data_IF_045445465377
#
_entry.id   IF_045445465377
#
_cell.length_a   1.000
_cell.length_b   1.000
_cell.length_c   1.000
_cell.angle_alpha   90.00
_cell.angle_beta   90.00
_cell.angle_gamma   90.00
#
_symmetry.space_group_name_H-M   'P 1'
#
loop_
_entity.id
_entity.type
_entity.pdbx_description
1 polymer ?
#
# COMPACT_ATOMS: atom_id res chain seq x y z
N UNK A 1 11.64 -33.83 -10.38
CA UNK A 1 10.88 -32.68 -10.19
C UNK A 1 11.20 -31.48 -9.99
N UNK A 2 13.13 -31.38 -10.21
CA UNK A 2 13.87 -30.03 -10.24
C UNK A 2 13.38 -29.15 -11.98
N UNK A 3 12.98 -29.95 -12.61
CA UNK A 3 13.27 -29.01 -13.66
C UNK A 3 12.23 -28.09 -14.13
N UNK A 4 10.75 -28.57 -13.58
CA UNK A 4 9.49 -27.93 -13.29
C UNK A 4 9.95 -26.59 -12.12
N UNK A 5 10.75 -26.83 -11.45
CA UNK A 5 11.00 -25.76 -10.60
C UNK A 5 12.44 -24.38 -11.18
N UNK A 6 13.18 -25.34 -12.07
CA UNK A 6 13.79 -24.48 -12.47
C UNK A 6 13.16 -23.63 -13.78
N UNK A 7 12.34 -23.95 -14.46
CA UNK A 7 11.44 -23.53 -15.57
C UNK A 7 10.91 -22.06 -14.66
N UNK A 8 10.22 -22.66 -13.18
CA UNK A 8 9.37 -21.16 -12.60
C UNK A 8 9.83 -20.06 -12.12
N UNK A 9 11.72 -20.28 -11.64
CA UNK A 9 12.52 -19.58 -11.57
C UNK A 9 12.73 -18.97 -12.55
N UNK A 10 12.71 -19.57 -13.72
CA UNK A 10 13.54 -18.50 -14.65
C UNK A 10 12.06 -18.11 -15.15
N UNK A 11 11.17 -17.97 -15.25
CA UNK A 11 9.86 -17.26 -15.49
C UNK A 11 9.55 -16.38 -14.69
N UNK A 12 10.31 -16.85 -13.54
CA UNK A 12 9.80 -15.38 -12.70
C UNK A 12 10.66 -14.27 -12.58
N UNK A 13 12.09 -14.88 -13.26
CA UNK A 13 12.99 -13.58 -12.49
C UNK A 13 12.87 -12.73 -14.44
N UNK A 14 12.38 -13.64 -15.23
CA UNK A 14 11.49 -12.52 -16.31
C UNK A 14 10.63 -11.86 -16.54
N UNK A 15 9.45 -12.05 -15.71
CA UNK A 15 8.04 -11.87 -15.21
C UNK A 15 8.84 -10.48 -14.39
N UNK A 16 9.81 -10.73 -13.40
CA UNK A 16 10.13 -9.83 -12.56
C UNK A 16 10.72 -8.46 -13.27
N UNK A 17 11.62 -9.03 -13.83
CA UNK A 17 12.26 -7.47 -15.01
C UNK A 17 11.85 -7.04 -16.18
N UNK A 18 10.20 -7.84 -16.31
CA UNK A 18 8.93 -6.70 -17.18
C UNK A 18 8.63 -5.76 -15.98
N UNK A 19 8.20 -6.37 -15.09
CA UNK A 19 7.34 -6.00 -14.05
C UNK A 19 8.14 -4.29 -13.60
N UNK A 20 9.60 -4.39 -13.06
CA UNK A 20 10.65 -3.34 -12.85
C UNK A 20 10.58 -2.41 -14.23
N UNK A 21 10.52 -2.94 -15.41
CA UNK A 21 10.56 -1.98 -16.64
C UNK A 21 9.04 -1.02 -16.62
N UNK A 22 7.96 -1.95 -16.64
CA UNK A 22 6.17 -1.41 -16.39
C UNK A 22 6.88 -0.35 -15.01
N UNK A 23 6.75 -0.54 -14.15
CA UNK A 23 6.89 0.50 -12.92
C UNK A 23 8.20 1.76 -13.40
N UNK A 24 8.64 1.26 -13.92
CA UNK A 24 9.45 2.96 -14.14
C UNK A 24 8.76 3.68 -15.34
N UNK A 25 8.43 3.18 -16.20
CA UNK A 25 7.31 3.69 -16.96
C UNK A 25 6.05 4.59 -16.82
N UNK A 26 5.27 3.76 -15.35
CA UNK A 26 4.61 4.45 -14.75
C UNK A 26 4.68 5.70 -13.62
N UNK A 27 6.12 5.42 -13.27
CA UNK A 27 6.66 6.87 -12.53
C UNK A 27 7.07 7.70 -13.50
N UNK A 28 7.46 7.43 -14.67
CA UNK A 28 7.66 8.96 -15.75
C UNK A 28 6.55 9.58 -16.20
N UNK A 29 5.24 8.64 -15.90
CA UNK A 29 3.80 8.92 -16.61
C UNK A 29 3.11 9.85 -15.14
N UNK A 30 3.35 9.55 -14.05
CA UNK A 30 2.82 9.69 -13.39
C UNK A 30 3.85 11.57 -12.27
N UNK A 31 5.27 11.37 -12.49
CA UNK A 31 5.89 13.03 -13.08
C UNK A 31 5.02 13.81 -14.00
N UNK A 32 4.97 12.99 -15.42
CA UNK A 32 4.68 13.33 -16.36
C UNK A 32 3.19 14.64 -16.44
N UNK A 33 2.26 13.42 -15.68
CA UNK A 33 0.88 14.16 -15.15
C UNK A 33 0.82 15.42 -13.90
N UNK A 34 1.73 14.83 -13.21
CA UNK A 34 2.26 16.31 -12.59
C UNK A 34 2.69 17.32 -13.14
N UNK A 35 3.72 17.62 -14.12
CA UNK A 35 3.65 18.52 -14.53
C UNK A 35 2.94 19.59 -14.95
N UNK A 36 1.71 18.32 -15.40
CA UNK A 36 1.09 18.82 -16.74
C UNK A 36 -0.28 19.64 -15.96
N UNK A 37 -0.42 18.60 -14.57
CA UNK A 37 -1.31 19.66 -13.57
C UNK A 37 -1.19 20.98 -13.16
N UNK A 38 0.21 21.38 -12.75
CA UNK A 38 0.52 22.15 -12.55
C UNK A 38 0.74 23.31 -13.86
N UNK A 39 1.18 22.87 -14.73
CA UNK A 39 0.71 23.72 -16.15
C UNK A 39 -0.37 24.15 -16.43
N UNK A 40 -1.84 23.17 -16.67
CA UNK A 40 -2.97 23.58 -16.69
C UNK A 40 -3.27 24.50 -15.56
N UNK A 41 -3.05 24.14 -14.23
CA UNK A 41 -3.62 25.19 -13.15
C UNK A 41 -2.96 26.90 -13.68
N UNK A 42 -1.61 26.90 -14.01
CA UNK A 42 -1.47 27.95 -14.59
C UNK A 42 -1.92 28.81 -15.58
N UNK A 43 -2.60 27.65 -16.52
CA UNK A 43 -3.07 28.66 -17.45
C UNK A 43 -4.70 28.96 -17.14
N UNK A 44 -5.47 28.07 -16.71
CA UNK A 44 -6.52 28.42 -15.81
C UNK A 44 -6.45 29.60 -14.89
N UNK A 45 -5.61 29.73 -13.82
CA UNK A 45 -5.52 31.03 -13.28
C UNK A 45 -5.58 32.45 -14.07
N UNK A 46 -4.32 31.65 -15.39
CA UNK A 46 -4.36 33.20 -16.35
C UNK A 46 -5.46 33.33 -17.01
N UNK A 47 -6.90 32.43 -17.69
CA UNK A 47 -7.66 32.63 -18.21
C UNK A 47 -8.65 33.54 -17.16
N UNK A 48 -8.79 33.15 -15.58
CA UNK A 48 -9.31 33.72 -15.11
C UNK A 48 -9.43 35.47 -14.97
N UNK A 49 -7.94 35.39 -14.72
CA UNK A 49 -7.44 37.08 -14.45
C UNK A 49 -7.67 37.68 -15.68
N UNK A 50 -7.39 37.10 -17.12
CA UNK A 50 -7.82 37.95 -18.40
C UNK A 50 -9.77 37.71 -18.56
N UNK A 51 -10.56 37.48 -17.40
CA UNK A 51 -12.13 37.55 -17.77
C UNK A 51 -12.29 36.34 -19.26
N UNK A 52 -11.16 35.30 -19.26
CA UNK A 52 -11.91 34.73 -20.02
C UNK A 52 -12.38 32.90 -19.78
N UNK A 53 -13.75 33.12 -18.63
CA UNK A 53 -13.95 32.47 -17.80
C UNK A 53 -14.52 30.80 -18.68
N UNK A 54 -15.17 30.72 -19.66
CA UNK A 54 -15.60 30.00 -20.22
C UNK A 54 -14.21 28.97 -20.71
N UNK A 55 -13.34 29.09 -21.10
CA UNK A 55 -11.84 28.76 -21.57
C UNK A 55 -11.04 28.25 -20.19
N UNK A 56 -11.38 28.70 -19.33
CA UNK A 56 -10.83 28.51 -17.72
C UNK A 56 -11.68 27.21 -17.51
N UNK A 57 -12.83 27.49 -17.00
CA UNK A 57 -13.92 26.36 -17.22
C UNK A 57 -13.61 24.57 -18.07
N UNK A 58 -13.55 24.85 -19.24
CA UNK A 58 -13.11 23.79 -20.10
C UNK A 58 -11.65 23.29 -19.56
N UNK A 59 -10.40 24.34 -19.50
CA UNK A 59 -9.21 23.55 -19.02
C UNK A 59 -9.61 22.99 -17.60
N UNK A 60 -10.52 23.39 -16.74
CA UNK A 60 -10.73 22.54 -15.38
C UNK A 60 -11.29 21.53 -15.46
N UNK A 61 -12.07 21.21 -16.76
CA UNK A 61 -12.61 19.72 -16.83
C UNK A 61 -11.69 19.09 -17.27
N UNK A 62 -10.44 19.60 -18.08
CA UNK A 62 -9.18 18.15 -18.39
C UNK A 62 -8.11 18.57 -17.29
N UNK A 63 -7.90 19.30 -16.26
CA UNK A 63 -7.50 19.18 -15.17
C UNK A 63 -8.07 17.89 -14.28
N UNK A 64 -9.25 17.55 -14.10
CA UNK A 64 -9.76 16.72 -13.87
C UNK A 64 -9.30 15.66 -14.61
N UNK A 65 -9.92 15.20 -15.60
CA UNK A 65 -9.54 14.20 -16.27
C UNK A 65 -7.76 13.68 -16.07
N UNK A 66 -7.00 14.26 -16.74
CA UNK A 66 -5.62 14.36 -16.05
C UNK A 66 -5.55 13.65 -14.83
N UNK A 67 -6.22 14.14 -13.44
CA UNK A 67 -5.82 14.16 -12.08
C UNK A 67 -6.38 12.26 -12.40
N UNK A 68 -7.41 12.28 -12.71
CA UNK A 68 -8.18 10.80 -13.08
C UNK A 68 -6.79 9.85 -13.23
N UNK A 69 -6.77 10.07 -14.41
CA UNK A 69 -5.33 9.19 -15.28
C UNK A 69 -4.28 8.70 -14.06
N UNK A 70 -3.73 10.12 -13.60
CA UNK A 70 -2.57 9.88 -12.42
C UNK A 70 -3.54 9.13 -11.17
N UNK A 71 -3.88 8.89 -10.43
CA UNK A 71 -4.36 7.54 -9.59
C UNK A 71 -4.75 6.53 -10.19
N UNK A 72 -4.95 6.50 -11.14
CA UNK A 72 -5.13 5.30 -11.89
C UNK A 72 -3.56 4.65 -12.18
N UNK A 73 -2.57 5.57 -12.76
CA UNK A 73 -1.34 5.27 -12.77
C UNK A 73 -0.75 5.30 -11.36
N UNK A 74 -1.01 5.91 -10.85
CA UNK A 74 -0.35 5.44 -9.20
C UNK A 74 -1.00 4.21 -8.90
N UNK A 75 -2.28 3.70 -9.04
CA UNK A 75 -2.55 2.30 -8.20
C UNK A 75 -2.05 1.11 -8.72
N UNK A 76 -1.78 1.80 -10.29
CA UNK A 76 -1.00 0.34 -11.30
C UNK A 76 0.18 0.55 -10.73
N UNK A 77 1.21 1.25 -10.30
CA UNK A 77 2.25 1.29 -9.45
C UNK A 77 2.28 0.41 -8.18
N UNK A 78 1.30 0.87 -7.21
CA UNK A 78 1.21 0.32 -6.36
C UNK A 78 0.71 -1.37 -6.53
N UNK A 79 0.03 -1.72 -6.86
CA UNK A 79 -0.48 -2.85 -7.48
C UNK A 79 0.79 -3.74 -8.36
N UNK A 80 1.72 -3.71 -8.82
CA UNK A 80 2.82 -3.59 -9.54
C UNK A 80 4.11 -3.74 -8.31
N UNK A 81 4.21 -2.52 -7.72
CA UNK A 81 5.26 -3.01 -6.09
C UNK A 81 4.75 -4.22 -5.26
N UNK A 82 3.74 -4.27 -5.30
CA UNK A 82 2.94 -5.41 -4.45
C UNK A 82 3.16 -6.73 -4.96
N UNK A 83 3.34 -6.63 -6.13
CA UNK A 83 3.43 -8.21 -7.08
C UNK A 83 4.82 -8.33 -6.81
N UNK A 84 6.01 -7.22 -7.26
CA UNK A 84 7.27 -7.58 -6.72
C UNK A 84 7.51 -8.28 -5.55
N UNK A 85 7.34 -7.54 -4.40
CA UNK A 85 7.29 -8.27 -2.85
C UNK A 85 6.65 -9.97 -3.01
N UNK A 86 5.99 -10.14 -3.66
CA UNK A 86 5.04 -11.54 -3.91
C UNK A 86 6.17 -12.06 -4.61
N UNK A 87 6.60 -11.62 -5.11
CA UNK A 87 7.76 -12.69 -6.24
C UNK A 87 9.02 -12.75 -5.38
N UNK A 88 9.62 -12.33 -4.30
CA UNK A 88 10.76 -12.03 -3.50
C UNK A 88 10.39 -13.02 -2.81
N UNK A 89 9.09 -12.84 -1.91
CA UNK A 89 8.68 -14.14 -0.58
C UNK A 89 8.37 -15.69 -1.43
N UNK A 90 8.16 -15.84 -2.99
CA UNK A 90 7.88 -17.17 -3.55
C UNK A 90 9.24 -17.69 -3.83
N UNK A 91 10.30 -16.64 -4.16
CA UNK A 91 11.89 -16.94 -4.16
C UNK A 91 12.60 -17.34 -3.06
N UNK A 92 12.37 -16.42 -1.85
CA UNK A 92 13.01 -17.27 -0.69
C UNK A 92 12.20 -18.29 -0.56
N UNK A 93 11.04 -18.88 -0.87
CA UNK A 93 10.54 -20.22 -0.58
C UNK A 93 11.01 -21.27 -1.40
N UNK A 94 11.25 -21.08 -2.55
CA UNK A 94 11.94 -21.58 -3.45
C UNK A 94 13.16 -22.45 -2.93
N UNK A 95 13.99 -21.21 -2.49
CA UNK A 95 15.54 -21.66 -2.09
C UNK A 95 14.79 -22.54 -0.59
N UNK A 96 14.31 -22.19 0.36
CA UNK A 96 14.36 -23.05 1.18
C UNK A 96 13.81 -24.73 0.94
N UNK A 97 12.74 -24.89 -0.42
CA UNK A 97 12.36 -26.00 -0.82
C UNK A 97 13.45 -26.77 -1.14
N UNK A 98 14.67 -26.09 -1.56
CA UNK A 98 15.73 -26.41 -2.67
C UNK A 98 16.22 -27.21 -1.39
N UNK A 99 16.54 -26.87 -0.07
CA UNK A 99 17.15 -27.46 1.07
C UNK A 99 16.11 -28.97 1.57
N UNK A 100 14.85 -28.58 1.98
CA UNK A 100 14.14 -29.82 2.37
C UNK A 100 13.71 -30.52 1.77
N UNK A 101 13.89 -30.66 0.11
CA UNK A 101 13.35 -31.48 -0.65
C UNK A 101 14.54 -33.04 -0.46
N UNK A 102 16.14 -32.52 -0.38
CA UNK A 102 16.45 -33.47 -0.34
C UNK A 102 16.75 -34.44 0.94
N UNK A 103 16.60 -33.52 2.13
CA UNK A 103 16.56 -33.51 3.39
C UNK A 103 15.22 -34.57 3.56
N UNK A 104 13.96 -34.33 3.21
CA UNK A 104 12.70 -35.70 3.11
C UNK A 104 13.11 -36.85 2.29
N UNK A 105 14.09 -36.75 1.39
CA UNK A 105 14.85 -38.02 0.87
C UNK A 105 15.49 -38.65 1.92
N UNK A 106 16.43 -38.22 2.90
CA UNK A 106 17.24 -38.32 3.48
C UNK A 106 16.46 -39.46 4.60
N UNK A 107 15.40 -38.35 5.14
CA UNK A 107 14.68 -38.79 6.04
C UNK A 107 13.96 -40.78 5.81
N UNK A 108 13.34 -40.43 4.45
CA UNK A 108 12.51 -41.83 3.44
C UNK A 108 13.92 -42.57 3.73
N UNK A 109 14.94 -42.71 3.74
CA UNK A 109 15.70 -43.74 3.44
C UNK A 109 16.20 -44.39 4.79
N UNK A 110 16.39 -43.26 5.80
CA UNK A 110 16.68 -43.52 7.35
C UNK A 110 15.31 -44.10 7.77
N UNK A 111 14.08 -44.43 7.27
CA UNK A 111 12.96 -45.12 7.70
C UNK A 111 13.14 -46.15 7.20
N UNK A 112 13.38 -46.44 5.77
CA UNK A 112 13.40 -47.52 4.99
C UNK A 112 14.77 -48.24 5.71
N UNK A 113 15.78 -48.25 5.86
CA UNK A 113 16.67 -49.10 6.75
C UNK A 113 16.76 -49.26 8.17
N UNK A 114 15.92 -48.23 9.02
CA UNK A 114 15.32 -48.93 10.24
C UNK A 114 14.24 -49.44 10.25
N UNK A 115 13.77 -49.92 9.67
CA UNK A 115 12.11 -50.41 8.97
C UNK A 115 12.95 -51.94 8.95
N UNK A 116 13.89 -52.08 8.19
CA UNK A 116 14.24 -53.56 7.89
C UNK A 116 14.98 -54.13 9.50
N UNK A 117 15.37 -53.48 10.54
CA UNK A 117 16.14 -53.43 11.43
C UNK A 117 15.16 -53.59 12.72
N UNK A 118 14.29 -52.58 12.88
CA UNK A 118 13.33 -52.63 13.92
C UNK A 118 11.93 -52.50 13.26
N UNK A 119 11.27 -53.43 13.17
CA UNK A 119 9.77 -53.29 12.87
C UNK A 119 8.55 -52.28 13.56
N UNK A 120 9.01 -52.38 14.94
CA UNK A 120 8.13 -51.78 15.69
C UNK A 120 8.22 -50.20 15.52
N UNK A 121 9.34 -49.94 15.24
CA UNK A 121 9.66 -48.44 14.97
C UNK A 121 9.25 -47.85 13.86
N UNK A 122 8.84 -48.39 13.04
CA UNK A 122 8.24 -48.13 11.24
C UNK A 122 6.92 -47.34 11.78
N UNK A 123 6.17 -47.56 13.04
CA UNK A 123 5.11 -46.88 12.90
C UNK A 123 4.88 -45.31 13.36
N UNK A 124 5.95 -44.97 14.02
CA UNK A 124 6.53 -43.30 14.50
C UNK A 124 7.01 -43.07 13.73
N UNK A 125 7.44 -43.48 12.50
CA UNK A 125 8.12 -42.82 10.93
C UNK A 125 6.95 -42.82 9.96
N UNK A 126 5.69 -43.70 9.77
CA UNK A 126 4.66 -43.13 8.98
C UNK A 126 3.96 -41.92 9.70
N UNK A 127 4.36 -41.64 10.80
CA UNK A 127 3.35 -40.84 12.01
C UNK A 127 4.11 -39.15 11.39
N UNK A 128 5.54 -39.57 11.58
CA UNK A 128 6.45 -38.53 11.01
C UNK A 128 6.40 -37.95 9.30
N UNK A 129 6.29 -39.08 8.79
CA UNK A 129 5.96 -38.67 7.24
C UNK A 129 4.71 -38.35 7.21
N UNK A 130 3.47 -38.98 7.73
CA UNK A 130 2.08 -37.85 7.89
C UNK A 130 2.12 -36.49 8.01
N UNK A 131 2.85 -36.20 9.08
CA UNK A 131 2.94 -34.35 9.45
C UNK A 131 3.53 -34.29 8.52
N UNK A 132 4.82 -34.76 7.96
CA UNK A 132 5.93 -33.52 6.80
C UNK A 132 4.88 -33.68 5.53
N UNK A 133 3.88 -34.74 5.05
CA UNK A 133 3.50 -34.75 4.10
C UNK A 133 1.64 -33.41 4.25
N UNK A 134 1.87 -33.37 5.41
CA UNK A 134 0.32 -32.52 6.30
C UNK A 134 0.76 -31.63 5.78
N UNK A 135 2.17 -31.19 6.39
CA UNK A 135 2.93 -29.75 6.80
C UNK A 135 3.11 -29.39 4.92
N UNK A 136 3.68 -30.08 3.74
CA UNK A 136 3.76 -29.77 2.39
C UNK A 136 2.28 -29.71 1.97
N UNK A 137 1.36 -30.64 2.00
CA UNK A 137 -0.19 -30.16 1.58
C UNK A 137 -0.69 -29.32 2.36
N UNK A 138 -1.16 -28.74 3.31
CA UNK A 138 -1.31 -27.48 4.06
C UNK A 138 -0.88 -26.50 3.64
N UNK A 139 0.74 -27.09 3.30
CA UNK A 139 1.90 -25.60 2.52
C UNK A 139 1.25 -25.56 1.59
N UNK A 140 0.47 -25.96 0.52
CA UNK A 140 -0.53 -25.60 -0.59
C UNK A 140 -0.53 -24.12 -1.27
N UNK A 141 -0.18 -23.70 -1.61
CA UNK A 141 0.59 -22.55 -2.03
C UNK A 141 -0.65 -22.58 -3.52
N UNK A 142 -1.59 -22.52 -3.40
CA UNK A 142 -2.84 -23.07 -4.13
C UNK A 142 -2.77 -21.40 -4.51
N UNK A 143 -1.72 -21.15 -5.57
CA UNK A 143 -2.06 -19.84 -6.66
C UNK A 143 -3.00 -19.63 -7.05
N UNK A 144 -4.26 -19.40 -6.87
CA UNK A 144 -5.10 -19.11 -7.31
C UNK A 144 -5.14 -17.83 -8.10
N UNK A 145 -4.85 -18.11 -9.54
CA UNK A 145 -4.45 -17.08 -10.27
C UNK A 145 -5.79 -16.45 -10.34
N UNK A 146 -7.32 -16.89 -10.53
CA UNK A 146 -8.18 -16.79 -10.58
C UNK A 146 -9.56 -15.51 -10.16
N UNK A 147 -8.99 -15.46 -8.38
CA UNK A 147 -10.05 -14.68 -7.62
C UNK A 147 -9.69 -13.47 -7.44
N UNK A 148 -10.42 -12.20 -7.81
CA UNK A 148 -10.71 -11.22 -7.23
C UNK A 148 -10.08 -10.65 -6.58
N UNK A 149 -9.15 -9.62 -7.14
CA UNK A 149 -8.26 -8.91 -5.83
C UNK A 149 -9.17 -7.88 -5.40
N UNK A 150 -9.78 -8.23 -3.85
CA UNK A 150 -10.23 -7.71 -3.03
C UNK A 150 -8.99 -8.74 -1.51
N UNK A 151 -8.17 -7.80 -1.54
CA UNK A 151 -7.44 -7.78 -0.66
C UNK A 151 -8.72 -8.17 0.87
N UNK A 152 -9.12 -8.96 1.84
CA UNK A 152 -9.37 -8.75 2.70
C UNK A 152 -8.59 -8.03 3.44
N UNK A 153 -8.62 -6.77 4.14
CA UNK A 153 -7.19 -5.90 4.22
C UNK A 153 -7.24 -7.00 5.93
N UNK A 154 -6.12 -7.76 5.68
CA UNK A 154 -5.85 -8.79 7.00
C UNK A 154 -5.72 -7.63 8.44
N UNK A 155 -6.25 -7.76 8.97
CA UNK A 155 -6.01 -7.47 10.61
C UNK A 155 -4.82 -7.18 11.01
N UNK A 156 -3.96 -8.03 10.97
CA UNK A 156 -2.81 -7.76 11.49
C UNK A 156 -1.96 -6.33 10.70
N UNK A 157 -1.98 -6.26 9.16
CA UNK A 157 -2.03 -5.45 8.15
C UNK A 157 -2.41 -4.20 8.78
N UNK A 158 -3.51 -4.30 9.46
CA UNK A 158 -4.44 -2.25 10.02
C UNK A 158 -3.54 -2.50 11.56
N UNK A 159 -3.48 -3.23 12.20
CA UNK A 159 -2.80 -3.71 13.22
C UNK A 159 -1.32 -2.50 13.10
N UNK A 160 -0.44 -3.25 11.63
CA UNK A 160 0.81 -2.77 12.07
C UNK A 160 0.83 -1.36 11.14
N UNK A 161 -0.57 -0.64 10.47
CA UNK A 161 -0.89 0.50 10.29
C UNK A 161 -0.87 1.28 10.77
N UNK A 162 -1.77 1.08 12.25
CA UNK A 162 -1.80 2.20 13.42
C UNK A 162 -0.63 2.30 14.10
N UNK A 163 0.23 1.11 14.45
CA UNK A 163 1.33 0.80 14.42
C UNK A 163 2.31 2.37 14.23
N UNK A 164 2.70 2.18 13.15
CA UNK A 164 3.51 2.83 12.05
C UNK A 164 2.49 4.36 12.49
N UNK A 165 1.60 4.60 12.08
CA UNK A 165 0.85 6.24 12.42
C UNK A 165 1.16 6.77 13.70
N UNK A 166 0.90 5.70 15.01
CA UNK A 166 1.66 6.28 15.74
C UNK A 166 2.84 6.62 15.76
N UNK A 167 4.02 5.19 15.78
CA UNK A 167 5.37 6.26 15.58
C UNK A 167 5.24 7.73 15.02
N UNK A 168 4.65 7.96 14.00
CA UNK A 168 4.53 9.10 12.69
C UNK A 168 4.31 10.32 13.55
N UNK A 169 3.24 10.26 14.41
CA UNK A 169 2.35 10.88 15.16
C UNK A 169 3.38 11.58 16.53
N UNK A 170 3.88 10.87 16.84
CA UNK A 170 4.95 11.02 17.78
C UNK A 170 6.18 11.52 17.63
N UNK A 171 6.57 11.27 16.08
CA UNK A 171 7.70 11.85 15.46
C UNK A 171 7.21 13.56 14.89
N UNK A 172 6.06 13.22 14.61
CA UNK A 172 5.70 14.53 14.25
C UNK A 172 5.49 16.30 15.01
N UNK A 173 5.27 15.68 16.28
CA UNK A 173 4.98 15.99 17.62
C UNK A 173 6.57 16.38 18.43
N UNK A 174 7.36 15.64 17.97
CA UNK A 174 8.76 16.16 18.56
C UNK A 174 9.59 17.07 17.21
N UNK A 175 8.91 17.18 16.50
CA UNK A 175 9.51 17.87 15.26
C UNK A 175 8.69 19.17 15.03
N UNK A 176 7.58 19.30 15.63
CA UNK A 176 6.72 20.14 15.76
C UNK A 176 6.48 21.29 16.79
N UNK A 177 7.42 22.54 16.95
CA UNK A 177 7.56 23.43 18.12
C UNK A 177 5.68 23.30 18.53
N UNK A 178 5.33 23.51 19.64
CA UNK A 178 3.97 24.08 20.26
C UNK A 178 4.06 25.52 19.94
N UNK A 179 2.63 25.96 19.51
CA UNK A 179 2.54 27.42 19.12
C UNK A 179 2.67 28.22 19.52
N UNK A 180 3.66 29.38 19.93
CA UNK A 180 3.82 29.95 21.38
C UNK A 180 2.52 30.87 22.12
N UNK A 181 2.20 31.01 23.15
CA UNK A 181 0.97 31.10 23.78
C UNK A 181 0.20 32.53 23.45
N UNK A 182 1.33 33.35 22.96
CA UNK A 182 0.99 34.92 22.37
C UNK A 182 -0.01 35.40 21.19
N UNK A 183 -0.35 34.06 20.48
CA UNK A 183 -0.68 34.33 19.29
C UNK A 183 -2.55 34.05 19.82
N UNK A 184 -2.49 33.63 21.08
CA UNK A 184 -3.91 32.96 21.00
C UNK A 184 -5.00 34.23 22.00
N UNK A 185 -3.91 34.85 22.57
CA UNK A 185 -4.12 36.23 23.47
C UNK A 185 -4.89 37.59 22.56
N UNK A 186 -4.24 37.52 21.14
CA UNK A 186 -4.89 38.43 19.70
C UNK A 186 -6.44 38.17 19.17
N UNK A 187 -6.74 37.10 19.58
CA UNK A 187 -7.86 36.62 19.31
C UNK A 187 -8.90 36.97 20.37
N UNK A 188 -8.56 37.42 22.04
CA UNK A 188 -9.81 37.58 22.75
C UNK A 188 -10.18 39.20 23.19
N UNK A 189 -8.54 40.06 22.50
CA UNK A 189 -9.03 41.80 22.58
C UNK A 189 -10.02 42.15 21.65
N UNK A 190 -10.32 41.28 20.51
CA UNK A 190 -11.16 41.68 19.66
C UNK A 190 -12.74 41.44 20.35
N UNK A 191 -13.17 41.12 20.47
CA UNK A 191 -14.43 41.15 21.41
C UNK A 191 -15.39 41.68 22.33
N UNK A 192 -14.29 42.70 22.63
CA UNK A 192 -14.90 43.53 24.10
C UNK A 192 -15.41 44.70 24.03
N UNK A 193 -14.96 45.07 22.61
CA UNK A 193 -15.39 46.81 22.35
C UNK A 193 -16.63 47.11 21.35
N UNK A 194 -17.23 46.19 21.30
CA UNK A 194 -18.60 46.21 19.71
C UNK A 194 -20.07 45.86 20.85
N UNK A 195 -20.43 46.31 22.08
CA UNK A 195 -21.93 45.56 22.74
C UNK A 195 -22.06 46.29 23.64
N UNK A 196 -22.00 47.49 24.26
CA UNK A 196 -23.34 48.83 24.62
C UNK A 196 -23.30 50.23 24.55
N UNK A 197 -24.34 49.70 23.46
CA UNK A 197 -25.04 50.94 23.81
C UNK A 197 -25.86 50.48 23.19
N UNK A 198 -27.41 49.76 23.77
CA UNK A 198 -28.80 49.84 22.99
C UNK A 198 -29.39 50.01 24.33
N UNK A 199 -30.38 50.46 24.21
CA UNK A 199 -32.25 51.11 25.12
C UNK A 199 -32.62 51.18 26.03
N UNK A 200 -32.69 52.74 26.94
CA UNK A 200 -33.53 53.36 27.36
C UNK A 200 -34.32 54.22 26.63
N UNK A 201 -35.58 54.20 25.84
CA UNK A 201 -36.80 54.99 25.84
C UNK A 201 -36.69 56.88 25.02
N UNK A 202 -37.69 57.17 24.47
CA UNK A 202 -38.79 57.75 24.95
C UNK A 202 -39.84 57.81 23.30
N UNK A 203 -41.18 57.46 23.75
CA UNK A 203 -41.99 57.79 22.89
C UNK A 203 -42.27 58.98 22.79
N UNK A 204 -42.78 60.20 21.56
CA UNK A 204 -43.93 60.53 21.62
C UNK A 204 -43.20 62.47 20.98
N UNK A 205 -44.22 62.45 19.76
CA UNK A 205 -45.21 63.30 18.72
C UNK A 205 -44.97 64.64 18.78
N UNK A 206 -45.12 65.41 17.92
CA UNK A 206 -46.22 66.34 17.02
C UNK A 206 -46.27 66.17 15.66
N UNK A 207 -47.56 65.76 15.41
CA UNK A 207 -48.51 66.63 14.44
C UNK A 207 -50.07 66.45 14.70
#
# INVERSE_FOLDING_TARGET
MDQHQQQLKSDMEKTTSVVNNQLARLRMLDEKFSRMDNNFRHQIISNIKSGNNCRAKALAGELSNIRNVQRTTQNAGLALEVMLIRFSTINEFAMVMETINPTIGMIRDIQRDISKVIPAASNVFSEMKSITSDVLVNSDIKLDVGSKFSTPVDKDALSILNEIEGILENEAKTKLPEVPSGILEKSMDKKFHEGEVSDKSQIMIEG
#
